data_IF_766855766556
#
_entry.id   IF_766855766556
#
_cell.length_a   1.000
_cell.length_b   1.000
_cell.length_c   1.000
_cell.angle_alpha   90.00
_cell.angle_beta   90.00
_cell.angle_gamma   90.00
#
_symmetry.space_group_name_H-M   'P 1'
#
loop_
_entity.id
_entity.type
_entity.pdbx_description
1 polymer ?
#
# COMPACT_ATOMS: atom_id res chain seq x y z
N UNK A 1 -32.02 6.30 19.84
CA UNK A 1 -31.05 5.29 19.99
C UNK A 1 -30.88 4.83 18.68
N UNK A 2 -29.86 5.33 18.32
CA UNK A 2 -29.53 4.66 16.90
C UNK A 2 -28.60 3.36 17.44
N UNK A 3 -29.66 2.24 16.50
CA UNK A 3 -28.81 0.83 16.69
C UNK A 3 -27.63 1.18 15.95
N UNK A 4 -26.03 0.20 16.68
CA UNK A 4 -25.06 0.63 15.79
C UNK A 4 -25.37 -0.51 14.35
N UNK A 5 -25.21 -0.50 13.80
CA UNK A 5 -25.57 -1.03 12.26
C UNK A 5 -24.57 -1.51 12.13
N UNK A 6 -23.75 -2.70 12.30
CA UNK A 6 -22.43 -2.83 11.40
C UNK A 6 -22.12 -2.48 10.63
N UNK A 7 -21.51 -2.19 9.41
CA UNK A 7 -21.20 -1.44 8.46
C UNK A 7 -21.57 -2.97 7.40
N UNK A 8 -22.70 -2.79 6.68
CA UNK A 8 -22.67 -4.11 5.67
C UNK A 8 -20.85 -4.83 5.30
N UNK A 9 -20.54 -6.12 5.01
CA UNK A 9 -20.33 -6.42 4.47
C UNK A 9 -19.81 -6.08 3.38
N UNK A 10 -18.33 -5.38 3.21
CA UNK A 10 -17.49 -4.94 2.23
C UNK A 10 -17.86 -6.96 0.73
N UNK A 11 -18.69 -6.40 -0.13
CA UNK A 11 -18.64 -6.90 -1.24
C UNK A 11 -17.42 -7.37 -2.07
N UNK A 12 -17.17 -8.27 -2.69
CA UNK A 12 -15.90 -8.40 -3.38
C UNK A 12 -16.04 -8.00 -4.54
N UNK A 13 -17.66 -7.53 -5.05
CA UNK A 13 -18.02 -6.58 -6.10
C UNK A 13 -18.12 -5.48 -5.96
N UNK A 14 -17.71 -4.94 -4.94
CA UNK A 14 -17.40 -3.16 -4.79
C UNK A 14 -16.33 -2.83 -5.83
N UNK A 15 -16.58 -1.90 -6.93
CA UNK A 15 -15.50 -1.06 -7.66
C UNK A 15 -14.30 -0.91 -7.30
N UNK A 16 -13.94 -0.51 -5.79
CA UNK A 16 -13.04 0.14 -5.23
C UNK A 16 -12.23 -1.10 -4.03
N UNK A 17 -12.78 -2.44 -4.30
CA UNK A 17 -12.20 -3.50 -3.38
C UNK A 17 -10.56 -3.57 -3.63
N UNK A 18 -10.10 -3.29 -4.90
CA UNK A 18 -8.52 -3.51 -5.50
C UNK A 18 -8.17 -2.37 -5.17
N UNK A 19 -8.50 -1.39 -5.08
CA UNK A 19 -8.04 0.32 -4.67
C UNK A 19 -7.72 -0.16 -3.28
N UNK A 20 -8.63 -0.08 -2.50
CA UNK A 20 -8.63 -0.41 -0.68
C UNK A 20 -7.33 -1.68 -0.59
N UNK A 21 -7.89 -2.64 -1.34
CA UNK A 21 -6.51 -3.78 -1.24
C UNK A 21 -4.93 -3.18 -1.54
N UNK A 22 -4.80 -2.16 -2.55
CA UNK A 22 -3.90 -1.42 -2.72
C UNK A 22 -2.99 -0.35 -1.79
N UNK A 23 -4.44 0.18 -1.18
CA UNK A 23 -3.62 0.90 0.00
C UNK A 23 -3.41 0.36 1.14
N UNK A 24 -4.16 -0.78 1.52
CA UNK A 24 -4.00 -1.67 2.76
C UNK A 24 -2.48 -2.62 2.35
N UNK A 25 -2.07 -2.88 1.31
CA UNK A 25 -1.08 -3.02 1.00
C UNK A 25 0.12 -2.21 0.98
N UNK A 26 0.16 -0.85 0.89
CA UNK A 26 1.14 0.48 0.96
C UNK A 26 1.25 0.54 2.59
N UNK A 27 -0.05 0.38 3.26
CA UNK A 27 0.22 0.61 4.87
C UNK A 27 1.05 -0.52 5.26
N UNK A 28 1.09 -2.01 5.30
CA UNK A 28 1.70 -2.69 5.45
C UNK A 28 3.48 -2.78 5.24
N UNK A 29 3.29 -2.34 4.03
CA UNK A 29 4.88 -2.22 3.35
C UNK A 29 5.54 -0.97 4.01
N UNK A 30 4.50 0.00 3.88
CA UNK A 30 5.30 0.91 5.02
C UNK A 30 5.72 0.54 6.54
N UNK A 31 4.41 -0.22 6.74
CA UNK A 31 5.15 -0.60 8.72
C UNK A 31 6.12 -1.76 8.00
N UNK A 32 6.19 -2.34 7.29
CA UNK A 32 7.37 -3.37 7.11
C UNK A 32 8.61 -2.49 6.97
N UNK A 33 8.54 -1.45 5.94
CA UNK A 33 9.88 -0.16 6.19
C UNK A 33 10.38 0.15 7.53
N UNK A 34 9.40 0.70 8.37
CA UNK A 34 9.57 1.48 9.46
C UNK A 34 10.17 0.01 10.29
N UNK A 35 9.76 -0.80 10.35
CA UNK A 35 10.24 -1.96 11.24
C UNK A 35 11.38 -2.72 11.03
N UNK A 36 11.89 -2.22 9.93
CA UNK A 36 13.39 -2.63 8.93
C UNK A 36 14.57 -1.49 9.25
N UNK A 37 13.45 -0.21 9.18
CA UNK A 37 14.39 0.57 9.49
C UNK A 37 15.10 0.95 10.97
N UNK A 38 14.43 0.03 11.73
CA UNK A 38 14.15 0.37 13.75
C UNK A 38 15.20 -0.71 13.86
N UNK A 39 15.15 -2.02 13.03
CA UNK A 39 15.77 -2.98 13.76
C UNK A 39 17.48 -2.29 12.75
N UNK A 40 17.64 -2.20 11.78
CA UNK A 40 19.17 -1.57 11.23
C UNK A 40 19.60 -0.56 12.19
N UNK A 41 18.69 -0.25 12.89
CA UNK A 41 19.44 0.86 13.90
C UNK A 41 20.02 -0.39 15.39
N UNK A 42 19.50 -1.56 15.59
CA UNK A 42 19.83 -2.01 16.63
C UNK A 42 20.77 -3.17 16.23
N UNK A 43 20.93 -3.78 15.26
CA UNK A 43 21.66 -4.42 14.95
C UNK A 43 23.23 -4.44 14.60
N UNK A 44 24.13 -5.41 15.53
CA UNK A 44 25.69 -5.20 14.95
C UNK A 44 25.88 -5.39 13.43
N UNK A 45 27.06 -4.67 13.06
CA UNK A 45 27.57 -4.75 11.36
C UNK A 45 27.69 -5.93 11.54
N UNK A 46 26.76 -7.20 10.80
CA UNK A 46 26.84 -8.58 10.48
C UNK A 46 26.53 -8.78 8.77
N UNK A 47 26.59 -10.08 8.37
CA UNK A 47 26.49 -10.28 7.12
C UNK A 47 24.43 -10.35 6.81
N UNK A 48 23.70 -10.50 8.27
CA UNK A 48 22.64 -10.12 8.53
C UNK A 48 22.00 -8.92 8.38
N UNK A 49 22.87 -8.02 8.59
CA UNK A 49 22.62 -6.50 8.44
C UNK A 49 22.95 -5.97 6.88
N UNK A 50 23.41 -6.68 6.03
CA UNK A 50 23.70 -6.31 4.31
C UNK A 50 22.33 -7.19 4.37
N UNK A 51 21.53 -8.32 4.63
CA UNK A 51 20.67 -8.91 3.69
C UNK A 51 19.31 -7.79 4.46
N UNK A 52 19.55 -7.45 5.51
CA UNK A 52 18.29 -6.63 5.79
C UNK A 52 18.21 -5.24 5.06
N UNK A 53 19.26 -4.59 4.83
CA UNK A 53 19.57 -3.54 4.01
C UNK A 53 18.45 -3.88 2.76
N UNK A 54 19.38 -4.72 1.93
CA UNK A 54 18.43 -5.16 0.73
C UNK A 54 17.22 -5.53 0.73
N UNK A 55 16.65 -6.08 2.12
CA UNK A 55 15.13 -6.01 2.01
C UNK A 55 14.46 -4.72 2.23
N UNK A 56 15.43 -4.01 3.15
CA UNK A 56 14.75 -2.23 2.85
C UNK A 56 14.68 -1.52 1.62
N UNK A 57 15.49 -1.94 0.82
CA UNK A 57 15.55 -1.50 -0.84
C UNK A 57 14.49 -1.91 -1.51
N UNK A 58 14.40 -3.05 -1.08
CA UNK A 58 13.24 -4.18 -2.21
C UNK A 58 12.00 -3.54 -1.25
N UNK A 59 11.58 -3.37 0.07
CA UNK A 59 10.60 -2.54 0.04
C UNK A 59 10.23 -1.22 -0.38
N UNK A 60 11.36 -0.50 -0.31
CA UNK A 60 10.98 0.80 -0.57
C UNK A 60 10.82 0.97 -2.51
N UNK A 61 11.62 -0.26 -3.63
CA UNK A 61 10.79 -0.18 -4.72
C UNK A 61 9.48 -0.75 -4.96
N UNK A 62 9.02 -2.17 -3.72
CA UNK A 62 7.50 -2.62 -3.57
C UNK A 62 6.90 -1.11 -3.38
N UNK A 63 7.11 -0.37 -2.03
CA UNK A 63 6.33 0.90 -2.55
C UNK A 63 5.87 1.48 -3.58
N UNK A 64 7.14 1.85 -4.11
CA UNK A 64 7.01 2.99 -5.65
C UNK A 64 6.00 1.97 -6.60
N UNK A 65 6.31 0.46 -6.61
CA UNK A 65 5.37 -0.32 -7.56
C UNK A 65 3.95 0.03 -6.92
N UNK A 66 2.94 0.18 -5.72
CA UNK A 66 2.00 0.35 -4.80
C UNK A 66 1.80 1.49 -5.21
N UNK A 67 2.62 2.74 -5.61
CA UNK A 67 2.33 4.18 -5.50
C UNK A 67 1.57 4.27 -6.97
N UNK A 68 2.69 3.72 -8.26
CA UNK A 68 2.09 3.80 -9.36
C UNK A 68 0.91 3.23 -9.88
N UNK A 69 0.83 1.50 -9.10
CA UNK A 69 -0.61 1.25 -9.38
C UNK A 69 -1.78 1.64 -9.44
N UNK A 70 -1.74 2.06 -7.61
CA UNK A 70 -2.90 3.15 -6.97
C UNK A 70 -2.95 4.47 -8.34
N UNK A 71 -2.00 4.84 -8.79
CA UNK A 71 -2.34 6.28 -9.33
C UNK A 71 -2.66 5.61 -11.10
N UNK A 72 -2.35 4.40 -11.44
CA UNK A 72 -2.92 3.99 -12.63
C UNK A 72 -4.33 3.94 -12.53
N UNK A 73 -4.50 2.86 -11.47
CA UNK A 73 -6.29 2.57 -11.17
C UNK A 73 -7.19 3.51 -11.35
N UNK A 74 -6.96 5.15 -10.42
CA UNK A 74 -7.16 6.13 -10.19
C UNK A 74 -7.81 6.68 -11.77
N UNK A 75 -6.56 7.03 -12.36
CA UNK A 75 -6.61 7.42 -13.88
C UNK A 75 -7.74 6.66 -14.63
N UNK A 76 -7.38 5.71 -14.78
CA UNK A 76 -8.37 4.38 -15.40
C UNK A 76 -10.12 4.67 -14.87
N UNK A 77 -10.38 5.00 -13.12
CA UNK A 77 -11.71 4.71 -12.84
C UNK A 77 -11.99 6.13 -13.33
N UNK A 78 -11.27 7.41 -13.79
CA UNK A 78 -12.00 8.54 -14.23
C UNK A 78 -12.85 8.19 -15.58
N UNK A 79 -13.99 8.87 -15.69
CA UNK A 79 -15.11 9.06 -16.99
C UNK A 79 -14.12 10.08 -17.79
N UNK A 80 -14.35 9.60 -19.34
CA UNK A 80 -13.84 10.36 -20.00
C UNK A 80 -14.69 12.06 -20.20
N UNK A 81 -13.99 13.07 -19.80
CA UNK A 81 -14.18 14.50 -19.39
C UNK A 81 -14.52 14.84 -21.28
N UNK A 82 -16.06 14.36 -21.62
CA UNK A 82 -16.64 15.13 -22.74
C UNK A 82 -16.56 16.71 -22.68
N UNK A 83 -15.22 17.16 -23.18
CA UNK A 83 -15.45 19.12 -23.40
C UNK A 83 -16.50 18.98 -24.45
N UNK A 84 -17.29 19.22 -24.37
CA UNK A 84 -18.40 19.92 -25.49
C UNK A 84 -17.81 20.97 -26.23
N UNK A 85 -17.17 20.92 -26.90
CA UNK A 85 -17.03 22.48 -27.62
C UNK A 85 -17.18 22.33 -29.23
#
# INVERSE_FOLDING_TARGET
MLKIVPDPPHSTESPYFLEDTLVHATEYVMCALAVTHQSLTHLPKSPATLVMLTVMHELDATRTLLESALAQLQMSARPPSYTLH
#
